data_IF_793500780733
#
_entry.id   IF_793500780733
#
_cell.length_a   1.000
_cell.length_b   1.000
_cell.length_c   1.000
_cell.angle_alpha   90.00
_cell.angle_beta   90.00
_cell.angle_gamma   90.00
#
_symmetry.space_group_name_H-M   'P 1'
#
loop_
_entity.id
_entity.type
_entity.pdbx_description
1 polymer ?
#
# COMPACT_ATOMS: atom_id res chain seq x y z
N UNK A 1 -2.30 2.10 21.29
CA UNK A 1 -1.92 2.82 22.13
C UNK A 1 -1.66 3.58 21.69
N UNK A 2 -2.17 5.18 22.31
CA UNK A 2 -1.64 6.65 21.58
C UNK A 2 -0.14 7.04 21.94
N UNK A 3 -0.05 6.37 23.19
CA UNK A 3 0.81 7.09 24.40
C UNK A 3 1.95 6.13 23.85
N UNK A 4 2.23 5.53 23.40
CA UNK A 4 3.47 4.11 22.25
C UNK A 4 3.69 4.73 21.07
N UNK A 5 3.57 5.24 20.34
CA UNK A 5 3.81 6.00 19.20
C UNK A 5 4.60 5.22 18.58
N UNK A 6 5.70 4.57 18.43
CA UNK A 6 6.66 3.46 18.31
C UNK A 6 6.88 2.18 18.13
N UNK A 7 5.27 1.40 18.71
CA UNK A 7 5.12 0.44 19.04
C UNK A 7 3.55 0.43 18.34
N UNK A 8 3.14 1.33 17.38
CA UNK A 8 1.69 1.60 17.30
C UNK A 8 1.75 2.36 15.69
N UNK A 9 1.00 2.05 14.89
CA UNK A 9 0.14 0.63 13.95
C UNK A 9 0.67 -0.87 14.58
N UNK A 10 -0.49 -1.40 15.37
CA UNK A 10 -0.30 -2.84 15.24
C UNK A 10 -1.09 -3.84 14.17
N UNK A 11 -0.38 -3.85 13.21
CA UNK A 11 -1.49 -4.59 12.09
C UNK A 11 -2.06 -6.21 12.77
N UNK A 12 -3.43 -6.86 13.13
CA UNK A 12 -3.74 -7.76 13.37
C UNK A 12 -3.72 -8.43 14.76
N UNK A 13 -2.47 -7.70 15.75
CA UNK A 13 -2.34 -8.06 16.92
C UNK A 13 -4.08 -7.94 17.68
N UNK A 14 -3.99 -9.14 18.52
CA UNK A 14 -5.26 -8.74 19.71
C UNK A 14 -5.50 -7.57 20.28
N UNK A 15 -4.26 -6.94 20.63
CA UNK A 15 -4.71 -5.75 21.70
C UNK A 15 -4.77 -4.56 20.22
N UNK A 16 -4.76 -4.39 19.31
CA UNK A 16 -4.74 -3.37 18.44
C UNK A 16 -6.04 -2.35 18.96
N UNK A 17 -5.97 -1.27 18.89
CA UNK A 17 -6.70 -0.71 19.34
C UNK A 17 -6.92 0.86 18.93
N UNK A 18 -6.27 0.57 17.42
CA UNK A 18 -6.98 1.91 16.49
C UNK A 18 -5.87 1.80 14.97
N UNK A 19 -6.03 3.38 14.59
CA UNK A 19 -4.98 3.44 13.64
C UNK A 19 -3.68 4.67 14.40
N UNK A 20 -2.62 4.94 13.38
CA UNK A 20 -2.00 6.21 13.42
C UNK A 20 -2.14 7.13 12.89
N UNK A 21 -2.17 8.13 12.44
CA UNK A 21 -2.55 9.17 11.91
C UNK A 21 -0.83 9.47 11.50
N UNK A 22 -0.26 9.91 9.85
CA UNK A 22 0.94 9.70 9.09
C UNK A 22 0.74 10.25 7.84
N UNK A 23 1.43 11.55 7.62
CA UNK A 23 1.49 12.15 6.38
C UNK A 23 2.77 11.80 5.42
N UNK A 24 2.36 11.51 4.21
CA UNK A 24 3.47 11.47 3.54
C UNK A 24 2.65 11.46 1.76
N UNK A 25 3.89 11.10 0.66
CA UNK A 25 3.53 10.58 -0.33
C UNK A 25 4.50 9.85 -1.24
N UNK A 26 4.05 9.25 -2.53
CA UNK A 26 4.91 8.35 -2.90
C UNK A 26 4.60 7.96 -4.20
N UNK A 27 5.47 8.04 -4.99
CA UNK A 27 5.61 8.01 -6.91
C UNK A 27 6.37 6.77 -7.20
N UNK A 28 5.54 5.72 -8.20
CA UNK A 28 6.01 4.85 -8.82
C UNK A 28 6.28 5.05 -10.57
N UNK A 29 7.24 4.98 -11.20
CA UNK A 29 7.29 5.22 -12.60
C UNK A 29 7.11 4.00 -13.30
N UNK A 30 6.07 3.61 -14.10
CA UNK A 30 5.62 2.57 -14.61
C UNK A 30 6.11 2.63 -16.09
N UNK A 31 6.68 1.82 -17.22
CA UNK A 31 7.38 1.60 -17.55
C UNK A 31 7.42 0.22 -19.05
N UNK A 32 7.25 0.14 -19.85
CA UNK A 32 7.24 -1.11 -20.53
C UNK A 32 8.25 -1.99 -20.62
N UNK A 33 8.73 -3.25 -20.54
CA UNK A 33 9.33 -4.14 -19.94
C UNK A 33 10.49 -3.97 -20.59
N UNK A 34 10.24 -4.36 -22.65
CA UNK A 34 11.53 -4.47 -23.35
C UNK A 34 12.12 -2.93 -23.53
N UNK A 35 11.09 -1.67 -23.26
CA UNK A 35 11.90 -0.86 -23.49
C UNK A 35 12.67 -0.40 -22.05
N UNK A 36 12.12 -1.04 -21.15
CA UNK A 36 13.14 -0.35 -19.80
C UNK A 36 14.51 -1.22 -19.91
N UNK A 37 14.72 -2.67 -20.44
CA UNK A 37 15.51 -3.07 -20.67
C UNK A 37 16.66 -2.69 -21.65
N UNK A 38 15.84 -2.17 -23.17
CA UNK A 38 16.95 -1.57 -23.69
C UNK A 38 17.33 -0.16 -23.29
N UNK A 39 16.92 0.34 -22.73
CA UNK A 39 18.14 1.34 -22.43
C UNK A 39 18.52 1.19 -20.79
N UNK A 40 18.74 -0.09 -20.46
CA UNK A 40 19.51 -0.57 -18.86
C UNK A 40 18.53 0.14 -17.94
N UNK A 41 17.71 0.25 -17.88
CA UNK A 41 17.03 0.87 -17.03
C UNK A 41 17.07 0.15 -15.31
N UNK A 42 17.03 0.25 -14.06
CA UNK A 42 16.94 -0.42 -13.30
C UNK A 42 15.33 -0.98 -12.73
N UNK A 43 15.07 -2.07 -13.02
CA UNK A 43 13.91 -2.29 -12.80
C UNK A 43 13.49 -3.21 -11.36
N UNK A 44 12.46 -2.51 -10.49
CA UNK A 44 12.71 -2.90 -8.86
C UNK A 44 11.32 -4.30 -9.15
N UNK A 45 10.74 -4.11 -10.13
CA UNK A 45 9.49 -5.69 -10.39
C UNK A 45 8.52 -5.24 -11.23
N UNK A 46 7.74 -6.02 -11.46
CA UNK A 46 6.90 -6.24 -12.29
C UNK A 46 5.41 -6.30 -11.99
N UNK A 47 4.32 -5.23 -12.67
CA UNK A 47 3.26 -5.50 -12.19
C UNK A 47 2.51 -6.58 -13.28
N UNK A 48 2.19 -7.80 -12.39
CA UNK A 48 1.54 -8.88 -13.03
C UNK A 48 0.11 -9.04 -13.50
N UNK A 49 -0.61 -7.81 -12.74
CA UNK A 49 -2.14 -7.79 -12.76
C UNK A 49 -2.45 -6.57 -11.74
N UNK A 50 -3.60 -6.32 -12.15
CA UNK A 50 -4.03 -5.28 -10.91
C UNK A 50 -6.20 -5.27 -11.24
N UNK A 51 -6.01 -4.94 -10.23
CA UNK A 51 -8.05 -5.08 -10.48
C UNK A 51 -8.31 -4.25 -8.83
N UNK A 52 -9.53 -3.46 -9.10
CA UNK A 52 -10.67 -2.62 -8.33
C UNK A 52 -11.65 -3.26 -8.13
N UNK A 53 -12.36 -3.32 -7.07
CA UNK A 53 -13.44 -3.82 -6.53
C UNK A 53 -14.23 -2.77 -5.28
N UNK A 54 -15.61 -2.56 -4.97
CA UNK A 54 -16.25 -2.16 -4.49
C UNK A 54 -17.04 -3.15 -3.54
N UNK A 55 -17.15 -2.65 -2.27
CA UNK A 55 -18.36 -3.07 -1.20
C UNK A 55 -19.43 -2.43 -1.66
N UNK A 56 -20.65 -3.05 -1.91
CA UNK A 56 -21.56 -2.59 -2.82
C UNK A 56 -22.91 -1.74 -1.54
N UNK A 57 -23.90 -2.51 -0.90
CA UNK A 57 -25.15 -2.01 -0.18
C UNK A 57 -24.80 -2.63 1.02
N UNK A 58 -24.64 -1.43 2.18
CA UNK A 58 -24.13 -1.49 3.20
C UNK A 58 -25.55 -1.31 4.23
N UNK A 59 -26.74 -1.69 5.05
CA UNK A 59 -27.97 -1.65 5.36
C UNK A 59 -27.65 -1.50 6.67
N UNK A 60 -26.78 -2.23 7.41
CA UNK A 60 -26.37 -2.04 8.97
C UNK A 60 -24.95 -1.41 9.13
N UNK A 61 -24.53 -0.27 7.93
CA UNK A 61 -23.91 0.54 8.42
C UNK A 61 -24.77 1.97 8.72
#
# INVERSE_FOLDING_TARGET
RNDEPKTTPSPFDEKRDGLVIGEGAGTLVLEELEHAKARGATIYGEIVGFATNCDAAHITQ
#
